data_IF_603962645540
#
_entry.id   IF_603962645540
#
_cell.length_a   1.000
_cell.length_b   1.000
_cell.length_c   1.000
_cell.angle_alpha   90.00
_cell.angle_beta   90.00
_cell.angle_gamma   90.00
#
_symmetry.space_group_name_H-M   'P 1'
#
loop_
_entity.id
_entity.type
_entity.pdbx_description
1 polymer ?
#
# COMPACT_ATOMS: atom_id res chain seq x y z
N UNK A 1 19.57 2.22 16.61
CA UNK A 1 20.54 2.97 15.32
C UNK A 1 19.43 3.97 14.54
N UNK A 2 19.52 5.19 14.47
CA UNK A 2 19.07 5.82 13.58
C UNK A 2 19.14 6.05 12.39
N UNK A 3 17.93 5.99 11.31
CA UNK A 3 17.53 5.71 10.07
C UNK A 3 19.07 6.47 9.17
N UNK A 4 19.16 7.21 10.05
CA UNK A 4 20.55 8.33 8.86
C UNK A 4 21.57 7.67 8.72
N UNK A 5 22.19 6.41 9.68
CA UNK A 5 23.48 5.86 9.53
C UNK A 5 23.15 4.61 8.26
N UNK A 6 22.30 3.92 7.51
CA UNK A 6 21.91 3.73 6.54
C UNK A 6 21.91 3.86 4.77
N UNK A 7 22.06 5.61 4.72
CA UNK A 7 22.08 6.20 3.53
C UNK A 7 23.85 5.70 2.83
N UNK A 8 24.62 5.43 3.23
CA UNK A 8 25.85 5.54 2.87
C UNK A 8 26.68 4.01 2.33
N UNK A 9 25.58 2.97 2.42
CA UNK A 9 26.07 1.97 1.83
C UNK A 9 25.72 1.44 0.61
N UNK A 10 26.51 1.34 -0.37
CA UNK A 10 26.07 1.78 -2.08
C UNK A 10 24.78 1.04 -2.23
N UNK A 11 24.57 1.70 -3.64
CA UNK A 11 23.48 0.94 -4.29
C UNK A 11 23.38 -0.53 -4.62
N UNK A 12 22.89 -1.47 -3.70
CA UNK A 12 22.86 -3.35 -3.46
C UNK A 12 22.31 -3.56 -2.18
N UNK A 13 21.36 -4.31 -2.50
CA UNK A 13 20.22 -4.70 -1.45
C UNK A 13 20.78 -4.45 -0.09
N UNK A 14 20.18 -3.88 0.80
CA UNK A 14 20.25 -3.33 2.08
C UNK A 14 18.76 -3.49 2.53
N UNK A 15 17.54 -4.25 1.97
CA UNK A 15 16.28 -4.31 2.40
C UNK A 15 15.69 -5.18 1.44
N UNK A 16 14.23 -5.84 1.30
CA UNK A 16 13.65 -6.66 0.62
C UNK A 16 12.46 -5.41 -0.47
N UNK A 17 13.01 -5.44 -1.50
CA UNK A 17 11.98 -4.37 -2.03
C UNK A 17 11.29 -5.62 -2.39
N UNK A 18 9.82 -4.78 -3.32
CA UNK A 18 8.48 -5.38 -3.41
C UNK A 18 8.97 -6.87 -4.63
N UNK A 19 10.12 -6.86 -5.37
CA UNK A 19 10.37 -8.00 -6.06
C UNK A 19 11.07 -9.01 -5.83
N UNK A 20 12.24 -8.48 -4.45
CA UNK A 20 12.43 -9.57 -3.33
C UNK A 20 11.92 -10.09 -2.19
N UNK A 21 10.70 -9.70 -1.80
CA UNK A 21 9.52 -9.44 -0.61
C UNK A 21 8.85 -10.89 -1.61
N UNK A 22 8.59 -10.35 -3.04
CA UNK A 22 7.37 -11.49 -3.73
C UNK A 22 7.80 -12.93 -3.69
N UNK A 23 9.73 -12.72 -4.12
CA UNK A 23 10.34 -13.91 -4.34
C UNK A 23 10.59 -14.93 -2.55
N UNK A 24 10.58 -13.72 -1.50
CA UNK A 24 10.91 -14.76 -0.25
C UNK A 24 9.86 -15.31 0.13
N UNK A 25 8.38 -14.51 -0.44
CA UNK A 25 6.95 -15.21 -0.30
C UNK A 25 7.40 -16.80 -0.54
N UNK A 26 7.36 -16.49 -1.95
CA UNK A 26 7.29 -17.82 -2.85
C UNK A 26 8.41 -19.03 -2.57
N UNK A 27 9.67 -18.81 -2.03
CA UNK A 27 10.38 -19.55 -1.59
C UNK A 27 9.51 -20.07 -0.08
N UNK A 28 9.19 -19.50 0.71
CA UNK A 28 8.72 -20.01 1.76
C UNK A 28 7.35 -20.61 2.02
N UNK A 29 6.12 -20.06 1.03
CA UNK A 29 5.53 -20.92 0.43
C UNK A 29 5.41 -22.36 -0.03
N UNK A 30 6.92 -22.51 -0.67
CA UNK A 30 6.76 -23.98 -1.77
C UNK A 30 7.67 -24.61 -0.36
N UNK A 31 8.37 -23.95 0.39
CA UNK A 31 9.03 -24.50 1.84
C UNK A 31 7.65 -25.47 2.75
N UNK A 32 6.27 -24.38 3.18
CA UNK A 32 6.19 -24.67 4.12
C UNK A 32 4.64 -25.76 3.04
N UNK A 33 4.67 -26.18 2.18
CA UNK A 33 4.07 -26.92 0.89
C UNK A 33 5.11 -28.31 1.31
N UNK A 34 6.23 -28.61 1.44
CA UNK A 34 6.57 -29.68 1.74
C UNK A 34 7.39 -30.24 3.04
N UNK A 35 6.35 -29.16 4.05
CA UNK A 35 6.51 -29.21 5.57
C UNK A 35 8.20 -29.16 6.76
N UNK A 36 8.78 -27.73 5.44
CA UNK A 36 9.85 -27.14 6.31
C UNK A 36 9.31 -25.93 6.91
N UNK A 37 10.41 -26.03 7.90
CA UNK A 37 10.37 -24.17 8.92
C UNK A 37 10.49 -23.40 7.67
N UNK A 38 9.99 -21.77 7.55
CA UNK A 38 10.53 -20.86 6.61
C UNK A 38 11.63 -20.17 7.32
N UNK A 39 12.00 -19.72 6.74
CA UNK A 39 13.88 -19.00 6.25
C UNK A 39 13.36 -17.79 7.04
N UNK A 40 14.15 -17.16 7.95
CA UNK A 40 14.02 -15.84 8.24
C UNK A 40 14.79 -15.04 7.27
N UNK A 41 14.43 -13.55 6.85
CA UNK A 41 15.07 -12.93 6.16
C UNK A 41 15.94 -12.41 6.65
N UNK A 42 17.55 -12.39 6.50
CA UNK A 42 18.60 -11.70 6.82
C UNK A 42 19.44 -10.40 6.62
N UNK A 43 19.33 -9.13 6.78
CA UNK A 43 20.55 -8.39 6.52
C UNK A 43 21.54 -8.28 6.00
N UNK A 44 22.27 -9.53 6.61
CA UNK A 44 23.57 -9.53 6.44
C UNK A 44 23.89 -10.62 5.03
N UNK A 45 22.79 -11.47 5.09
CA UNK A 45 22.61 -12.24 3.34
C UNK A 45 22.18 -11.49 2.74
N UNK A 46 20.86 -10.38 2.88
CA UNK A 46 20.41 -9.56 1.53
C UNK A 46 21.73 -8.76 1.20
N UNK A 47 22.58 -8.51 1.76
CA UNK A 47 23.65 -7.65 1.45
C UNK A 47 24.81 -8.40 0.59
N UNK A 48 24.92 -9.11 1.22
CA UNK A 48 25.73 -10.18 0.47
C UNK A 48 25.26 -10.81 -0.93
N UNK A 49 23.93 -11.29 -0.93
CA UNK A 49 22.95 -11.10 -2.36
C UNK A 49 22.88 -10.50 -3.49
N UNK A 50 22.67 -9.17 -3.06
CA UNK A 50 22.74 -7.91 -3.77
C UNK A 50 23.89 -7.38 -4.24
N UNK A 51 25.03 -7.39 -3.25
CA UNK A 51 26.06 -7.53 -3.79
C UNK A 51 26.84 -8.42 -4.74
N UNK A 52 26.44 -9.62 -4.72
CA UNK A 52 27.11 -10.09 -5.69
C UNK A 52 25.87 -10.39 -7.15
N UNK A 53 24.88 -9.61 -6.87
CA UNK A 53 23.81 -9.19 -8.23
C UNK A 53 24.58 -8.43 -8.90
N UNK A 54 25.09 -7.03 -8.20
CA UNK A 54 25.36 -6.15 -8.77
C UNK A 54 26.61 -6.25 -9.43
N UNK A 55 27.50 -6.57 -9.04
CA UNK A 55 28.97 -7.91 -9.20
C UNK A 55 28.49 -8.37 -10.80
N UNK A 56 27.83 -9.40 -10.80
CA UNK A 56 27.39 -10.00 -12.10
C UNK A 56 26.63 -9.36 -12.82
N UNK A 57 25.81 -8.27 -13.07
CA UNK A 57 25.16 -7.21 -13.83
C UNK A 57 26.14 -6.57 -13.95
N UNK A 58 27.02 -5.62 -13.65
CA UNK A 58 28.04 -4.72 -13.95
C UNK A 58 29.73 -5.46 -14.18
N UNK A 59 30.06 -6.60 -14.13
CA UNK A 59 31.17 -6.93 -14.66
C UNK A 59 31.40 -7.63 -15.79
N UNK A 60 29.86 -8.73 -15.39
CA UNK A 60 29.89 -9.82 -16.41
C UNK A 60 28.88 -9.53 -17.67
N UNK A 61 27.56 -9.48 -16.87
CA UNK A 61 26.63 -9.28 -18.34
C UNK A 61 25.81 -10.72 -18.71
N UNK A 62 25.06 -10.43 -18.64
CA UNK A 62 23.94 -11.85 -18.93
C UNK A 62 24.16 -12.42 -20.29
N UNK A 63 24.34 -11.46 -21.37
CA UNK A 63 24.56 -11.69 -22.99
C UNK A 63 26.09 -13.11 -22.71
N UNK A 64 26.58 -12.55 -21.96
CA UNK A 64 28.28 -13.16 -21.79
C UNK A 64 27.74 -15.04 -21.02
N UNK A 65 26.91 -14.90 -20.43
CA UNK A 65 26.75 -16.28 -19.66
C UNK A 65 26.32 -16.91 -20.44
N UNK A 66 25.03 -16.81 -21.10
CA UNK A 66 24.66 -18.06 -22.45
C UNK A 66 25.74 -18.09 -23.36
N UNK A 67 26.76 -17.40 -23.69
CA UNK A 67 27.70 -18.19 -24.48
C UNK A 67 29.06 -18.15 -23.72
N UNK A 68 29.94 -18.95 -24.85
CA UNK A 68 31.30 -20.04 -24.75
C UNK A 68 32.49 -19.21 -23.87
N UNK A 69 32.08 -17.70 -23.46
CA UNK A 69 32.74 -16.84 -23.05
C UNK A 69 33.65 -16.71 -21.71
N UNK A 70 32.38 -17.64 -20.84
CA UNK A 70 32.68 -17.96 -19.79
C UNK A 70 34.12 -18.78 -19.28
N UNK A 71 34.08 -19.87 -19.98
CA UNK A 71 35.25 -20.97 -20.24
C UNK A 71 36.77 -20.06 -20.39
N UNK A 72 36.47 -19.15 -20.97
CA UNK A 72 38.21 -18.69 -21.10
C UNK A 72 38.52 -17.32 -20.80
N UNK A 73 37.29 -16.51 -19.62
CA UNK A 73 38.19 -15.86 -18.81
C UNK A 73 39.03 -16.12 -17.08
N UNK A 74 40.18 -15.33 -17.06
CA UNK A 74 40.97 -15.46 -15.78
C UNK A 74 39.86 -14.41 -14.69
N UNK A 75 38.08 -14.65 -15.01
CA UNK A 75 37.53 -14.01 -13.29
C UNK A 75 38.06 -15.40 -12.62
N UNK A 76 38.39 -15.31 -11.30
CA UNK A 76 38.24 -16.37 -10.02
C UNK A 76 37.02 -16.44 -10.27
N UNK A 77 36.57 -17.98 -10.21
CA UNK A 77 35.76 -19.11 -9.37
C UNK A 77 35.18 -18.35 -8.79
N UNK A 78 33.60 -18.06 -9.10
CA UNK A 78 32.62 -17.38 -7.68
C UNK A 78 32.81 -17.95 -6.41
N UNK A 79 33.89 -18.88 -6.00
CA UNK A 79 34.29 -19.37 -4.81
C UNK A 79 35.60 -18.15 -4.60
N UNK A 80 35.98 -17.59 -4.81
CA UNK A 80 37.33 -16.69 -4.75
C UNK A 80 36.58 -15.00 -3.98
N UNK A 81 35.81 -14.94 -3.55
CA UNK A 81 35.05 -13.70 -2.70
C UNK A 81 34.71 -14.51 -1.64
N UNK A 82 34.34 -15.16 -1.67
CA UNK A 82 33.80 -16.14 -0.24
C UNK A 82 34.85 -17.26 0.44
N UNK A 83 35.93 -17.55 -0.29
CA UNK A 83 36.66 -18.32 0.09
C UNK A 83 38.11 -17.75 0.49
N UNK A 84 38.15 -16.35 -0.30
CA UNK A 84 39.81 -15.87 -0.88
C UNK A 84 40.16 -14.65 -0.43
N UNK A 85 39.85 -14.57 1.13
CA UNK A 85 41.03 -13.14 1.96
C UNK A 85 41.18 -13.94 3.26
N UNK A 86 41.19 -15.12 3.49
CA UNK A 86 41.86 -15.48 5.06
C UNK A 86 41.03 -15.08 5.99
N UNK A 87 39.49 -14.52 5.73
CA UNK A 87 38.49 -14.21 7.15
C UNK A 87 38.03 -15.78 7.91
N UNK A 88 37.66 -15.65 9.15
CA UNK A 88 37.72 -16.41 10.08
C UNK A 88 36.42 -15.93 9.64
N UNK A 89 35.48 -17.59 9.87
CA UNK A 89 33.88 -17.19 10.41
C UNK A 89 33.69 -16.21 10.97
N UNK A 90 32.59 -15.38 10.69
CA UNK A 90 32.24 -14.18 11.29
C UNK A 90 32.09 -12.85 10.99
N UNK A 91 33.18 -12.55 10.11
CA UNK A 91 32.63 -11.08 9.64
C UNK A 91 33.45 -10.73 7.88
N UNK A 92 32.48 -10.71 7.28
CA UNK A 92 32.39 -9.94 5.52
C UNK A 92 32.98 -8.50 5.72
N UNK A 93 34.03 -7.68 5.10
CA UNK A 93 34.28 -6.46 4.91
C UNK A 93 33.50 -6.26 3.68
N UNK A 94 32.43 -5.57 3.15
CA UNK A 94 32.31 -4.79 2.14
C UNK A 94 32.62 -3.79 1.74
N UNK A 95 32.77 -2.35 2.79
CA UNK A 95 33.58 -1.16 2.49
C UNK A 95 34.30 -0.49 3.70
N UNK A 96 34.85 0.28 4.39
CA UNK A 96 35.52 0.68 5.11
C UNK A 96 34.62 1.15 6.25
N UNK A 97 34.80 0.08 6.81
CA UNK A 97 33.50 0.18 8.48
C UNK A 97 32.04 -0.85 8.35
N UNK A 98 31.91 -1.76 7.23
CA UNK A 98 31.14 -2.57 7.14
C UNK A 98 31.64 -3.83 7.56
N UNK A 99 30.87 -4.41 8.95
CA UNK A 99 31.38 -5.63 9.02
C UNK A 99 30.22 -6.64 9.14
N UNK A 100 29.63 -7.66 8.08
CA UNK A 100 28.72 -8.64 7.57
C UNK A 100 28.95 -10.04 9.17
N UNK A 101 28.01 -10.11 9.62
CA UNK A 101 28.10 -11.67 10.44
C UNK A 101 27.84 -12.28 9.68
N UNK A 102 28.45 -12.67 9.04
CA UNK A 102 28.13 -14.17 8.14
C UNK A 102 27.58 -15.28 8.68
N UNK A 103 26.93 -16.07 8.30
CA UNK A 103 26.83 -17.26 8.85
C UNK A 103 28.08 -18.40 8.49
N UNK A 104 28.08 -19.69 9.54
CA UNK A 104 29.08 -20.42 9.32
C UNK A 104 29.06 -21.67 8.51
N UNK A 105 28.09 -21.62 7.68
CA UNK A 105 27.72 -22.55 6.21
C UNK A 105 26.80 -21.94 5.54
N UNK A 106 26.86 -21.06 3.59
CA UNK A 106 26.32 -20.21 3.22
C UNK A 106 25.81 -21.36 2.20
N UNK A 107 24.64 -21.19 1.64
CA UNK A 107 24.41 -22.03 0.07
C UNK A 107 24.04 -20.83 -0.80
N UNK A 108 24.25 -20.97 -2.40
CA UNK A 108 23.65 -20.02 -3.30
C UNK A 108 22.79 -20.66 -4.32
N UNK A 109 22.14 -19.57 -4.77
CA UNK A 109 21.04 -19.85 -6.17
C UNK A 109 21.14 -18.56 -6.55
N UNK A 110 21.65 -18.48 -8.07
CA UNK A 110 21.37 -17.39 -9.00
C UNK A 110 21.18 -17.63 -10.14
N UNK A 111 20.38 -16.26 -10.85
CA UNK A 111 19.80 -16.54 -12.04
C UNK A 111 19.90 -15.64 -12.69
N UNK A 112 20.04 -15.34 -14.29
CA UNK A 112 19.66 -14.36 -15.16
C UNK A 112 18.18 -13.98 -15.29
N UNK A 113 17.15 -12.83 -15.07
CA UNK A 113 16.22 -12.60 -15.30
C UNK A 113 15.84 -11.51 -16.38
N UNK A 114 16.18 -11.85 -17.71
CA UNK A 114 16.26 -11.13 -18.84
C UNK A 114 15.00 -9.77 -18.79
N UNK A 115 14.79 -8.74 -18.89
CA UNK A 115 14.12 -7.83 -19.05
C UNK A 115 13.33 -7.67 -20.27
N UNK A 116 11.86 -7.80 -19.95
CA UNK A 116 10.69 -7.81 -20.63
C UNK A 116 10.42 -9.12 -21.02
N UNK A 117 10.92 -10.12 -21.02
CA UNK A 117 10.19 -11.12 -21.09
C UNK A 117 9.26 -11.64 -20.01
N UNK A 118 8.00 -12.49 -20.16
CA UNK A 118 7.10 -13.00 -19.31
C UNK A 118 8.20 -13.82 -18.67
N UNK A 119 8.03 -13.10 -17.17
CA UNK A 119 8.87 -13.52 -15.96
C UNK A 119 8.51 -15.40 -16.24
N UNK A 120 9.60 -15.66 -16.80
CA UNK A 120 9.98 -17.49 -16.64
C UNK A 120 9.04 -17.85 -15.03
N UNK A 121 8.72 -19.03 -14.88
CA UNK A 121 8.92 -18.98 -12.92
C UNK A 121 10.39 -19.33 -12.49
N UNK A 122 11.03 -18.08 -12.24
CA UNK A 122 12.29 -18.87 -11.38
C UNK A 122 12.56 -19.60 -10.49
N UNK A 123 11.56 -20.03 -9.66
CA UNK A 123 11.53 -20.71 -8.74
C UNK A 123 11.21 -21.83 -9.26
N UNK A 124 10.55 -22.46 -10.88
CA UNK A 124 10.32 -23.76 -10.85
C UNK A 124 11.32 -23.94 -11.97
N UNK A 125 12.20 -23.63 -12.34
CA UNK A 125 13.71 -23.58 -12.92
C UNK A 125 14.84 -23.84 -12.65
N UNK A 126 14.96 -23.06 -10.75
CA UNK A 126 15.43 -23.67 -10.18
C UNK A 126 14.75 -25.24 -9.44
N UNK A 127 13.85 -25.24 -9.15
CA UNK A 127 13.01 -26.83 -8.55
C UNK A 127 13.70 -27.70 -9.75
N UNK A 128 13.85 -27.76 -10.82
CA UNK A 128 14.10 -28.32 -12.05
C UNK A 128 15.73 -28.79 -12.23
N UNK A 129 16.58 -28.00 -11.31
CA UNK A 129 17.61 -28.51 -11.17
C UNK A 129 18.39 -29.11 -9.65
N UNK A 130 18.49 -30.65 -9.52
CA UNK A 130 18.91 -30.89 -8.46
C UNK A 130 19.91 -29.55 -7.05
N UNK A 131 21.02 -29.45 -7.86
CA UNK A 131 21.40 -28.08 -7.30
C UNK A 131 20.91 -27.64 -6.41
N UNK A 132 20.27 -26.10 -7.29
CA UNK A 132 19.28 -25.16 -6.64
C UNK A 132 18.35 -25.90 -5.91
N UNK A 133 17.29 -26.81 -6.05
CA UNK A 133 16.73 -27.38 -5.25
C UNK A 133 17.14 -28.12 -4.20
N UNK A 134 17.95 -28.23 -3.76
CA UNK A 134 18.77 -28.94 -2.92
C UNK A 134 19.16 -27.74 -1.55
N UNK A 135 19.26 -26.68 -2.30
CA UNK A 135 19.20 -25.38 -1.26
C UNK A 135 17.84 -25.11 -0.57
N UNK A 136 17.20 -25.06 -1.97
CA UNK A 136 15.99 -24.31 -1.33
C UNK A 136 15.08 -25.29 -0.61
N UNK A 137 15.15 -26.86 -0.60
CA UNK A 137 14.76 -27.88 0.43
C UNK A 137 15.65 -28.14 1.78
N UNK A 138 16.69 -27.55 1.60
CA UNK A 138 17.43 -27.86 2.99
C UNK A 138 16.40 -27.53 4.20
N UNK A 139 16.45 -28.59 5.25
CA UNK A 139 16.13 -28.41 6.59
C UNK A 139 17.31 -27.68 7.44
N UNK A 140 18.30 -27.34 6.64
CA UNK A 140 19.65 -26.89 7.46
C UNK A 140 20.21 -25.47 7.59
N UNK A 141 19.00 -25.02 7.00
CA UNK A 141 19.00 -23.53 7.04
C UNK A 141 17.83 -22.57 8.11
N UNK A 142 17.96 -21.63 8.24
CA UNK A 142 17.25 -20.76 9.30
C UNK A 142 17.46 -19.91 8.81
N UNK A 143 18.10 -18.66 7.50
CA UNK A 143 17.96 -17.83 6.79
C UNK A 143 18.00 -17.64 5.21
N UNK A 144 17.50 -16.66 4.81
CA UNK A 144 17.62 -16.36 3.73
C UNK A 144 18.22 -14.91 3.46
N UNK A 145 18.75 -14.51 2.07
CA UNK A 145 18.96 -13.52 1.96
C UNK A 145 18.69 -13.47 0.05
N UNK A 146 18.18 -12.36 -0.35
CA UNK A 146 17.89 -11.78 -1.99
C UNK A 146 18.13 -10.51 -2.37
N UNK A 147 19.19 -10.66 -3.29
CA UNK A 147 19.06 -9.53 -3.28
C UNK A 147 18.99 -9.50 -5.80
N UNK A 148 18.13 -8.33 -6.01
CA UNK A 148 18.19 -8.26 -7.44
C UNK A 148 19.15 -6.95 -7.93
N UNK A 149 20.11 -7.06 -9.29
CA UNK A 149 20.62 -5.86 -9.68
C UNK A 149 20.35 -5.96 -11.38
N UNK A 150 19.72 -5.44 -11.79
CA UNK A 150 19.43 -5.45 -13.35
C UNK A 150 18.54 -7.19 -13.71
N UNK A 151 19.51 -7.35 -14.74
CA UNK A 151 18.70 -8.95 -14.78
C UNK A 151 19.39 -9.76 -14.23
N UNK A 152 19.89 -9.89 -12.68
CA UNK A 152 20.24 -10.70 -12.31
C UNK A 152 19.59 -11.03 -10.37
N UNK A 153 19.09 -11.86 -10.25
CA UNK A 153 18.47 -12.92 -8.99
C UNK A 153 19.68 -13.48 -8.17
N UNK A 154 20.46 -12.88 -7.18
CA UNK A 154 20.62 -14.04 -6.28
C UNK A 154 20.40 -14.05 -5.22
N UNK A 155 20.10 -15.33 -4.73
CA UNK A 155 19.65 -15.74 -3.14
C UNK A 155 20.56 -16.65 -3.04
N UNK A 156 21.26 -16.09 -1.41
CA UNK A 156 22.06 -16.59 -0.26
C UNK A 156 20.98 -18.00 0.64
N UNK A 157 21.36 -19.02 1.34
CA UNK A 157 21.05 -19.23 2.30
C UNK A 157 21.86 -19.52 3.57
N UNK A 158 21.35 -19.53 4.89
CA UNK A 158 22.82 -19.70 5.63
C UNK A 158 21.76 -20.25 7.05
N UNK A 159 23.11 -20.61 7.79
CA UNK A 159 22.65 -20.61 9.53
C UNK A 159 23.36 -20.51 10.17
N UNK A 160 22.78 -19.43 11.12
CA UNK A 160 23.28 -18.19 12.26
C UNK A 160 23.38 -19.18 13.49
N UNK A 161 24.89 -19.38 13.92
CA UNK A 161 24.67 -20.05 15.29
C UNK A 161 24.84 -18.65 16.50
N UNK A 162 24.20 -18.97 17.47
CA UNK A 162 23.37 -18.35 18.56
C UNK A 162 24.19 -16.59 18.58
N UNK A 163 24.16 -15.84 18.15
CA UNK A 163 24.38 -14.70 17.83
C UNK A 163 24.16 -13.90 19.04
N UNK A 164 24.81 -13.39 20.23
CA UNK A 164 24.61 -12.38 20.95
C UNK A 164 24.05 -10.95 20.52
N UNK A 165 23.26 -10.93 19.71
CA UNK A 165 22.94 -9.86 19.43
C UNK A 165 21.49 -9.71 17.89
N UNK A 166 21.07 -11.33 17.78
CA UNK A 166 20.05 -11.31 16.82
C UNK A 166 20.16 -10.88 15.26
N UNK A 167 19.99 -11.96 14.76
CA UNK A 167 19.90 -11.43 13.05
C UNK A 167 19.35 -10.52 12.91
N UNK A 168 19.46 -9.40 12.35
CA UNK A 168 18.16 -8.59 11.82
C UNK A 168 18.08 -8.49 10.76
N UNK A 169 16.26 -8.35 10.91
CA UNK A 169 15.58 -8.97 9.81
C UNK A 169 15.78 -7.92 8.96
N UNK A 170 15.97 -8.29 7.46
CA UNK A 170 16.04 -7.37 6.33
C UNK A 170 14.95 -6.31 6.57
N UNK A 171 15.26 -5.17 6.05
CA UNK A 171 13.71 -4.13 6.27
C UNK A 171 13.06 -4.15 4.99
N UNK A 172 11.56 -3.80 5.05
CA UNK A 172 10.86 -4.00 3.87
C UNK A 172 10.85 -2.67 3.03
N UNK A 173 10.22 -2.45 1.77
CA UNK A 173 10.80 -0.87 0.94
C UNK A 173 9.80 -1.33 0.06
N UNK A 174 8.51 -0.64 0.09
CA UNK A 174 7.70 -0.39 -0.87
C UNK A 174 8.53 0.86 -2.08
N UNK A 175 7.37 1.11 -3.05
CA UNK A 175 7.37 1.94 -3.97
C UNK A 175 7.21 3.52 -3.74
N UNK A 176 7.20 4.02 -4.69
CA UNK A 176 6.35 5.34 -4.85
C UNK A 176 5.01 5.28 -5.52
N UNK A 177 4.22 4.12 -6.19
CA UNK A 177 2.89 4.04 -5.81
C UNK A 177 2.60 3.04 -5.21
N UNK A 178 1.31 2.68 -4.63
CA UNK A 178 0.44 1.77 -4.33
C UNK A 178 0.54 0.29 -4.10
N UNK A 179 1.19 0.32 -3.16
CA UNK A 179 1.48 -1.59 -2.88
C UNK A 179 0.75 -2.23 -2.18
N UNK A 180 0.69 -3.54 -2.28
CA UNK A 180 0.25 -4.59 -1.40
C UNK A 180 1.30 -5.71 -0.74
N UNK A 181 1.93 -4.84 0.53
CA UNK A 181 2.77 -5.37 1.34
C UNK A 181 2.14 -6.43 2.25
N UNK A 182 2.63 -7.83 2.14
CA UNK A 182 2.28 -8.98 2.81
C UNK A 182 3.90 -8.69 4.11
N UNK A 183 3.72 -8.35 4.71
CA UNK A 183 4.52 -8.75 6.14
C UNK A 183 4.97 -10.08 6.18
N UNK A 184 6.38 -10.38 7.31
CA UNK A 184 6.80 -11.41 6.93
C UNK A 184 6.39 -12.09 8.83
N UNK A 185 6.94 -13.67 8.95
CA UNK A 185 6.35 -13.68 10.74
C UNK A 185 7.47 -13.21 11.45
N UNK A 186 8.50 -12.44 11.17
CA UNK A 186 9.12 -12.24 11.89
C UNK A 186 9.11 -10.68 12.22
N UNK A 187 9.39 -9.52 13.26
CA UNK A 187 9.48 -8.35 13.46
C UNK A 187 9.78 -7.65 12.14
N UNK A 188 9.43 -7.02 11.20
CA UNK A 188 9.98 -6.43 10.81
C UNK A 188 9.77 -4.87 10.83
N UNK A 189 10.15 -4.46 9.90
CA UNK A 189 10.59 -2.67 9.97
C UNK A 189 10.35 -2.63 8.13
N UNK A 190 9.04 -2.16 7.93
CA UNK A 190 8.23 -1.39 7.09
C UNK A 190 8.56 -0.23 6.24
N UNK A 191 9.03 0.36 5.64
CA UNK A 191 8.69 1.53 4.79
C UNK A 191 7.50 1.34 3.50
N UNK A 192 6.50 1.23 3.60
CA UNK A 192 5.54 1.99 2.61
C UNK A 192 6.01 3.06 1.30
N UNK A 193 6.72 3.80 1.81
CA UNK A 193 7.14 5.33 1.07
C UNK A 193 5.89 6.11 0.39
N UNK A 194 5.86 6.14 -1.05
CA UNK A 194 4.75 6.53 -1.30
C UNK A 194 3.63 6.09 -2.29
N UNK A 195 2.38 6.93 -2.43
CA UNK A 195 1.32 5.65 -2.84
C UNK A 195 0.40 5.57 -1.60
N UNK A 196 -1.04 4.81 -2.29
CA UNK A 196 -1.65 4.25 -1.32
C UNK A 196 -1.65 2.73 -0.87
N UNK A 197 -0.72 2.67 0.06
CA UNK A 197 -0.48 1.31 0.45
C UNK A 197 -1.36 0.21 1.22
N UNK A 198 -1.70 -0.79 1.11
CA UNK A 198 -2.17 -1.66 2.25
C UNK A 198 -0.71 -2.90 2.77
N UNK A 199 -0.91 -2.93 4.00
CA UNK A 199 -0.03 -3.57 4.84
C UNK A 199 -0.78 -4.48 5.72
N UNK A 200 -0.42 -5.99 5.34
CA UNK A 200 -1.17 -7.06 5.80
C UNK A 200 -0.18 -8.57 6.42
N UNK A 201 -0.69 -9.05 7.24
CA UNK A 201 0.29 -9.86 7.93
C UNK A 201 0.94 -9.45 8.78
N UNK A 202 0.72 -8.58 9.49
CA UNK A 202 1.41 -7.77 10.70
C UNK A 202 1.49 -9.01 11.74
N UNK A 203 2.60 -8.68 12.54
CA UNK A 203 2.63 -9.15 13.66
C UNK A 203 3.29 -8.59 15.06
N UNK A 204 3.96 -9.53 16.44
CA UNK A 204 4.64 -8.86 17.39
C UNK A 204 5.79 -8.19 16.64
N UNK A 205 6.09 -6.89 17.22
CA UNK A 205 7.15 -6.35 16.65
C UNK A 205 7.33 -5.66 15.54
N UNK A 206 6.59 -5.60 14.44
CA UNK A 206 6.53 -4.45 13.61
C UNK A 206 6.66 -3.57 13.58
N UNK A 207 7.17 -2.65 12.86
CA UNK A 207 6.71 -1.25 12.71
C UNK A 207 7.02 -0.61 11.27
N UNK A 208 5.84 -0.39 11.31
CA UNK A 208 5.17 0.51 9.88
C UNK A 208 5.46 1.68 10.19
N UNK A 209 6.10 2.62 8.55
CA UNK A 209 5.66 3.71 8.51
C UNK A 209 5.34 3.59 6.73
N UNK A 210 4.18 4.25 6.87
CA UNK A 210 3.06 4.19 5.59
C UNK A 210 3.71 5.56 4.54
N UNK A 211 3.94 6.57 4.71
CA UNK A 211 5.05 7.48 4.22
C UNK A 211 3.82 8.46 3.61
N UNK A 212 3.74 8.82 1.98
CA UNK A 212 3.08 9.67 1.54
C UNK A 212 1.71 8.83 1.12
N UNK A 213 0.48 9.42 0.98
CA UNK A 213 -0.59 8.67 1.02
C UNK A 213 -1.81 8.32 1.75
N UNK A 214 -2.66 7.64 0.76
CA UNK A 214 -3.48 6.73 2.37
C UNK A 214 -3.44 5.29 2.39
N UNK A 215 -2.51 5.29 3.16
CA UNK A 215 -2.46 3.94 3.95
C UNK A 215 -3.58 3.49 4.94
N UNK A 216 -3.20 1.81 4.73
CA UNK A 216 -3.65 0.69 5.32
C UNK A 216 -3.03 -0.01 5.86
N UNK A 217 -2.76 -0.57 7.27
CA UNK A 217 -2.98 -1.61 7.92
C UNK A 217 -3.79 -2.19 8.09
N UNK A 218 -3.77 -3.97 8.16
CA UNK A 218 -5.01 -4.99 8.36
C UNK A 218 -4.73 -5.38 9.79
N UNK A 219 -5.15 -6.00 10.75
CA UNK A 219 -5.00 -6.96 11.95
C UNK A 219 -6.21 -7.88 11.54
N UNK A 220 -5.74 -8.50 12.65
CA UNK A 220 -6.70 -9.77 11.98
C UNK A 220 -8.22 -10.29 12.86
N UNK A 221 -7.69 -9.36 14.28
CA UNK A 221 -8.79 -9.51 15.53
C UNK A 221 -9.82 -8.25 15.68
N UNK A 222 -10.75 -8.68 16.16
CA UNK A 222 -11.96 -7.47 16.20
C UNK A 222 -11.18 -6.47 16.79
N UNK A 223 -11.51 -4.83 16.89
CA UNK A 223 -11.20 -3.54 17.71
C UNK A 223 -11.18 -3.69 18.82
N UNK A 224 -12.17 -4.46 19.73
CA UNK A 224 -12.40 -4.65 20.97
C UNK A 224 -11.01 -4.85 21.91
N UNK A 225 -10.21 -6.32 20.77
CA UNK A 225 -9.12 -6.96 21.48
C UNK A 225 -7.90 -5.84 21.15
N UNK A 226 -7.83 -4.97 20.89
CA UNK A 226 -6.79 -4.07 20.86
C UNK A 226 -6.68 -2.93 21.74
N UNK A 227 -5.64 -2.23 21.98
CA UNK A 227 -5.75 -1.25 22.62
C UNK A 227 -4.68 -0.22 22.08
N UNK A 228 -4.59 0.75 21.70
CA UNK A 228 -3.67 1.88 21.29
C UNK A 228 -3.56 3.08 21.72
N UNK A 229 -2.12 3.26 21.70
CA UNK A 229 -1.23 4.39 22.48
C UNK A 229 -0.53 4.97 21.29
N UNK A 230 -0.68 6.60 21.80
CA UNK A 230 0.73 7.46 21.29
C UNK A 230 1.36 6.95 21.64
N UNK A 231 2.69 7.18 21.26
CA UNK A 231 4.16 7.44 21.75
C UNK A 231 4.86 8.12 21.09
N UNK A 232 5.53 8.98 21.63
CA UNK A 232 6.72 10.21 20.93
C UNK A 232 7.92 9.24 20.99
N UNK A 233 8.46 8.56 19.80
CA UNK A 233 10.10 8.77 19.91
C UNK A 233 10.90 9.80 19.17
N UNK A 234 11.37 10.70 19.53
CA UNK A 234 12.27 11.69 19.22
C UNK A 234 11.43 13.02 18.59
N UNK A 235 11.39 13.03 17.39
CA UNK A 235 10.59 13.85 16.49
C UNK A 235 9.36 13.35 15.98
N UNK A 236 9.46 12.46 16.14
CA UNK A 236 8.31 11.48 15.67
C UNK A 236 6.61 10.68 16.46
N UNK A 237 6.00 11.16 15.97
CA UNK A 237 4.77 10.46 16.78
C UNK A 237 4.43 9.27 15.93
N UNK A 238 4.30 8.39 17.00
CA UNK A 238 4.20 6.90 16.14
C UNK A 238 2.87 6.24 17.24
N UNK A 239 1.62 5.43 16.90
CA UNK A 239 0.84 4.84 17.25
C UNK A 239 1.23 3.11 17.75
N UNK A 240 1.87 2.96 19.03
CA UNK A 240 1.06 1.24 19.19
C UNK A 240 -0.03 0.83 19.37
N UNK A 241 -0.12 -0.20 18.57
CA UNK A 241 -1.33 -0.59 18.60
C UNK A 241 -0.54 -2.39 19.69
N UNK A 242 -1.50 -2.60 20.46
CA UNK A 242 -1.32 -3.95 21.03
C UNK A 242 -2.94 -4.90 21.57
N UNK A 243 -2.23 -6.10 20.65
CA UNK A 243 -3.70 -6.84 20.79
C UNK A 243 -3.28 -8.17 20.36
N UNK A 244 -4.29 -8.81 19.62
CA UNK A 244 -4.33 -10.30 19.14
C UNK A 244 -2.94 -10.59 18.23
N UNK A 245 -2.74 -9.80 17.27
CA UNK A 245 -1.71 -10.05 16.58
C UNK A 245 -0.17 -9.41 16.95
N UNK A 246 -0.10 -9.38 18.45
CA UNK A 246 0.85 -8.80 19.22
C UNK A 246 1.08 -7.12 19.69
N UNK A 247 2.10 -6.17 19.60
CA UNK A 247 2.53 -4.79 19.63
C UNK A 247 3.01 -4.63 18.08
N UNK A 248 2.59 -3.90 17.81
CA UNK A 248 2.82 -3.23 16.30
C UNK A 248 2.73 -1.76 16.41
N UNK A 249 3.87 -1.31 15.53
CA UNK A 249 4.44 0.41 15.61
C UNK A 249 3.62 0.92 13.98
N UNK A 250 2.56 1.73 14.28
CA UNK A 250 2.60 2.98 13.38
C UNK A 250 2.92 4.26 13.04
N UNK A 251 2.98 4.63 11.89
CA UNK A 251 3.58 5.70 11.43
C UNK A 251 2.83 5.91 10.13
N UNK A 252 2.78 7.39 10.06
CA UNK A 252 2.22 7.57 9.13
C UNK A 252 0.78 6.95 8.38
N UNK A 253 0.20 6.43 8.40
CA UNK A 253 -0.87 5.18 8.39
C UNK A 253 -2.19 5.37 8.76
N UNK A 254 -3.04 5.81 7.48
CA UNK A 254 -4.50 6.43 7.99
C UNK A 254 -5.56 5.75 8.37
N UNK A 255 -5.42 4.25 7.70
CA UNK A 255 -6.44 3.40 8.30
C UNK A 255 -5.87 1.78 8.94
N UNK A 256 -6.65 1.66 9.99
CA UNK A 256 -6.29 0.81 10.63
C UNK A 256 -7.44 -0.07 10.64
N UNK A 257 -7.35 -1.13 9.62
CA UNK A 257 -8.64 -2.68 9.35
C UNK A 257 -8.64 -3.27 10.44
N UNK A 258 -9.34 -3.68 11.37
CA UNK A 258 -9.98 -4.94 12.20
C UNK A 258 -10.67 -5.60 11.47
N UNK A 259 -10.35 -6.76 12.04
CA UNK A 259 -11.94 -8.12 11.27
C UNK A 259 -13.27 -7.48 11.75
N UNK A 260 -13.78 -6.41 12.44
CA UNK A 260 -15.17 -5.87 12.70
C UNK A 260 -15.43 -4.25 12.07
N UNK A 261 -14.56 -4.21 11.71
CA UNK A 261 -14.13 -2.89 11.52
C UNK A 261 -13.26 -2.17 11.05
N UNK A 262 -13.80 -0.71 10.44
CA UNK A 262 -11.78 -0.23 9.83
C UNK A 262 -12.00 1.21 10.95
N UNK A 263 -10.95 1.73 11.49
CA UNK A 263 -10.94 2.49 12.08
C UNK A 263 -9.88 3.60 11.66
N UNK A 264 -9.99 5.05 11.33
CA UNK A 264 -9.49 6.02 11.18
C UNK A 264 -8.30 6.79 12.00
N UNK A 265 -7.11 6.57 11.93
CA UNK A 265 -6.14 7.05 12.59
C UNK A 265 -5.87 8.56 12.66
N UNK A 266 -6.20 9.53 11.78
CA UNK A 266 -6.43 11.01 12.21
C UNK A 266 -7.30 11.68 12.49
N UNK A 267 -7.83 10.60 13.82
CA UNK A 267 -8.75 11.15 14.93
C UNK A 267 -7.19 11.07 16.15
N UNK A 268 -6.15 10.84 15.89
CA UNK A 268 -4.92 10.49 16.68
C UNK A 268 -3.82 11.80 16.99
N UNK A 269 -4.25 12.97 16.07
CA UNK A 269 -3.70 13.87 16.37
C UNK A 269 -3.36 14.85 14.88
N UNK A 270 -3.75 14.01 13.94
CA UNK A 270 -3.68 15.09 12.57
C UNK A 270 -4.82 15.11 11.37
N UNK A 271 -5.34 16.35 11.54
CA UNK A 271 -6.80 16.69 10.77
C UNK A 271 -6.69 16.18 9.49
N UNK A 272 -7.15 15.57 8.93
CA UNK A 272 -7.43 15.06 7.53
C UNK A 272 -8.54 14.34 7.19
N UNK A 273 -9.52 13.72 8.26
CA UNK A 273 -10.53 13.24 7.80
C UNK A 273 -12.13 13.45 8.06
N UNK A 274 -12.19 14.89 8.21
CA UNK A 274 -13.79 15.26 8.49
C UNK A 274 -14.54 15.07 7.55
N UNK A 275 -14.03 14.83 6.46
CA UNK A 275 -14.98 14.69 4.77
C UNK A 275 -15.50 13.16 4.31
N UNK A 276 -14.89 12.26 5.32
CA UNK A 276 -15.40 11.23 4.38
C UNK A 276 -16.71 10.34 5.26
N UNK A 277 -16.56 10.29 6.60
CA UNK A 277 -18.33 10.48 7.21
C UNK A 277 -18.77 11.70 7.63
N UNK A 278 -19.97 12.28 6.80
CA UNK A 278 -20.50 13.60 7.72
C UNK A 278 -21.24 13.57 7.88
N UNK A 279 -20.69 13.57 9.82
CA UNK A 279 -21.90 13.93 10.89
C UNK A 279 -23.03 14.53 10.93
N UNK A 280 -22.30 16.03 9.89
CA UNK A 280 -23.73 17.05 9.93
C UNK A 280 -24.93 16.45 8.88
N UNK A 281 -24.54 15.76 7.91
CA UNK A 281 -25.56 15.55 6.74
C UNK A 281 -25.99 14.11 6.89
N UNK A 282 -25.64 12.85 7.96
CA UNK A 282 -25.60 11.93 8.30
C UNK A 282 -26.69 12.20 9.31
N UNK A 283 -26.41 13.15 10.51
CA UNK A 283 -27.58 13.42 11.79
C UNK A 283 -28.67 14.27 11.30
N UNK A 284 -28.64 15.00 10.05
CA UNK A 284 -29.66 16.21 9.82
C UNK A 284 -30.72 15.07 8.82
N UNK A 285 -30.07 13.96 8.04
CA UNK A 285 -31.12 13.11 7.29
C UNK A 285 -31.65 11.93 8.41
N UNK A 286 -30.78 11.60 9.53
CA UNK A 286 -31.32 10.19 10.14
C UNK A 286 -31.37 10.90 11.68
N UNK A 287 -32.44 11.80 11.54
CA UNK A 287 -32.82 12.60 13.10
C UNK A 287 -33.58 12.20 14.05
N UNK A 288 -33.63 10.33 13.85
CA UNK A 288 -33.86 9.49 14.82
C UNK A 288 -32.61 8.84 15.07
N UNK A 289 -31.60 8.76 14.63
CA UNK A 289 -30.48 8.31 14.84
C UNK A 289 -29.59 9.83 15.89
N UNK A 290 -29.76 11.03 15.21
CA UNK A 290 -29.23 11.91 15.97
C UNK A 290 -30.09 12.29 17.61
N UNK A 291 -31.06 11.90 17.32
CA UNK A 291 -31.74 11.94 19.06
C UNK A 291 -31.64 11.08 19.37
N UNK A 292 -30.79 9.82 19.53
CA UNK A 292 -30.14 8.25 19.80
C UNK A 292 -29.23 8.40 20.12
N UNK A 293 -28.17 9.19 19.42
CA UNK A 293 -26.60 9.85 20.31
C UNK A 293 -26.66 10.85 20.96
N UNK A 294 -27.49 12.00 21.00
CA UNK A 294 -27.51 13.11 22.21
C UNK A 294 -28.77 12.00 23.49
N UNK A 295 -29.22 11.51 23.44
CA UNK A 295 -29.73 10.77 24.56
C UNK A 295 -28.94 9.88 25.29
N UNK A 296 -27.84 9.33 24.89
CA UNK A 296 -26.55 8.24 24.84
C UNK A 296 -26.98 6.97 24.92
N UNK A 297 -27.81 6.69 24.07
CA UNK A 297 -28.42 5.10 23.43
C UNK A 297 -27.30 5.10 22.44
N UNK A 298 -26.58 5.92 21.58
CA UNK A 298 -25.40 5.37 21.09
C UNK A 298 -24.24 6.29 21.14
N UNK A 299 -23.13 5.69 21.51
CA UNK A 299 -22.38 6.37 21.46
C UNK A 299 -21.69 7.78 19.83
N UNK A 300 -21.83 7.49 18.71
CA UNK A 300 -21.77 8.22 17.88
C UNK A 300 -22.38 7.84 16.61
N UNK A 301 -23.03 9.02 15.68
CA UNK A 301 -23.82 9.22 14.38
C UNK A 301 -22.73 8.16 13.59
N UNK A 302 -21.52 7.88 13.58
CA UNK A 302 -20.79 7.25 12.57
C UNK A 302 -20.90 5.89 13.15
N UNK A 303 -20.70 5.48 13.98
CA UNK A 303 -20.91 4.08 14.91
C UNK A 303 -22.17 3.46 14.88
N UNK A 304 -23.13 3.92 14.54
CA UNK A 304 -24.46 3.87 14.09
C UNK A 304 -24.73 3.59 12.67
N UNK A 305 -24.06 4.55 12.25
CA UNK A 305 -23.70 4.38 10.29
C UNK A 305 -23.24 3.03 10.03
N UNK A 306 -22.08 2.48 10.88
CA UNK A 306 -21.44 1.20 10.83
C UNK A 306 -21.98 0.07 11.12
N UNK A 307 -22.70 -0.24 12.90
CA UNK A 307 -23.39 -1.00 13.19
C UNK A 307 -24.53 -1.39 11.96
N UNK A 308 -25.34 -0.08 11.98
CA UNK A 308 -26.71 -0.37 11.32
C UNK A 308 -26.68 0.41 9.71
N UNK A 309 -26.70 1.33 10.04
CA UNK A 309 -26.79 2.27 8.86
C UNK A 309 -26.29 2.07 7.19
N UNK A 310 -25.39 1.54 7.43
CA UNK A 310 -24.90 0.49 5.96
C UNK A 310 -25.46 -0.63 5.77
N UNK A 311 -26.19 -1.18 6.32
CA UNK A 311 -27.25 -2.28 6.36
C UNK A 311 -28.54 -2.22 5.71
N UNK A 312 -29.00 -0.75 6.12
CA UNK A 312 -30.12 0.34 5.72
C UNK A 312 -29.77 0.88 4.65
N UNK A 313 -28.81 1.05 3.93
CA UNK A 313 -28.59 1.18 2.84
C UNK A 313 -28.95 2.40 2.86
N UNK A 314 -28.12 3.31 4.05
CA UNK A 314 -28.26 5.12 4.39
C UNK A 314 -26.75 5.52 3.75
N UNK A 315 -26.84 6.70 3.33
CA UNK A 315 -25.68 7.57 2.94
C UNK A 315 -24.89 8.12 3.94
N UNK A 316 -23.59 7.66 3.74
CA UNK A 316 -22.63 8.21 5.17
C UNK A 316 -22.10 9.92 5.00
N UNK A 317 -22.27 10.05 4.03
CA UNK A 317 -22.02 11.39 3.23
C UNK A 317 -22.48 12.12 2.13
N UNK A 318 -22.63 13.10 2.20
CA UNK A 318 -23.12 14.01 0.68
C UNK A 318 -22.63 13.46 -0.39
N UNK A 319 -21.21 12.94 -0.53
CA UNK A 319 -20.21 12.86 -1.83
C UNK A 319 -20.39 11.37 -2.44
N UNK A 320 -21.23 10.47 -1.45
CA UNK A 320 -21.75 9.16 -1.76
C UNK A 320 -23.09 8.67 -1.41
N UNK A 321 -23.13 8.06 -2.98
CA UNK A 321 -25.03 7.62 -3.23
C UNK A 321 -24.40 6.12 -3.77
N UNK A 322 -25.18 5.28 -2.41
CA UNK A 322 -25.32 4.10 -2.02
C UNK A 322 -26.03 3.42 -2.73
N UNK A 323 -26.93 3.43 -3.54
CA UNK A 323 -28.06 3.06 -4.75
C UNK A 323 -27.31 2.84 -5.83
N UNK A 324 -26.74 4.27 -5.89
CA UNK A 324 -25.87 4.84 -7.68
C UNK A 324 -24.71 3.82 -7.43
N UNK A 325 -23.63 3.79 -6.51
CA UNK A 325 -23.03 2.77 -6.50
C UNK A 325 -22.84 1.05 -6.56
N UNK A 326 -23.87 1.05 -6.34
CA UNK A 326 -24.24 -0.53 -6.17
C UNK A 326 -24.97 -0.95 -7.08
N UNK A 327 -26.00 -0.41 -7.44
CA UNK A 327 -26.68 -0.14 -9.46
C UNK A 327 -25.28 -0.22 -10.70
N UNK A 328 -24.36 0.43 -10.46
CA UNK A 328 -22.97 0.93 -11.28
C UNK A 328 -22.20 -0.38 -10.78
N UNK A 329 -22.27 -0.87 -10.13
CA UNK A 329 -20.63 -1.54 -9.68
C UNK A 329 -21.75 -2.96 -9.07
N UNK A 330 -22.22 -4.07 -9.70
CA UNK A 330 -22.68 -5.53 -9.87
C UNK A 330 -22.05 -6.25 -9.05
N UNK A 331 -20.61 -6.30 -9.40
CA UNK A 331 -19.57 -7.17 -8.67
C UNK A 331 -19.60 -6.75 -6.83
N UNK A 332 -19.99 -5.43 -6.85
CA UNK A 332 -19.78 -5.07 -5.26
C UNK A 332 -21.17 -5.35 -4.43
N UNK A 333 -22.25 -5.46 -5.66
CA UNK A 333 -23.60 -5.34 -4.92
C UNK A 333 -23.59 -6.64 -4.69
N UNK A 334 -23.20 -7.92 -5.81
CA UNK A 334 -22.84 -9.07 -4.88
C UNK A 334 -22.00 -9.49 -3.57
N UNK A 335 -20.79 -9.01 -3.68
CA UNK A 335 -20.09 -9.19 -2.78
C UNK A 335 -20.86 -8.42 -1.17
N UNK A 336 -21.99 -7.21 -0.98
CA UNK A 336 -22.39 -7.09 -0.33
C UNK A 336 -23.50 -7.85 0.30
N UNK A 337 -24.05 -8.65 -0.41
CA UNK A 337 -25.14 -9.34 -0.62
C UNK A 337 -24.93 -10.65 0.10
N UNK A 338 -23.38 -10.96 -0.04
CA UNK A 338 -23.04 -12.75 0.43
C UNK A 338 -22.31 -12.10 1.57
N UNK A 339 -22.74 -10.64 2.17
CA UNK A 339 -21.13 -10.35 3.01
C UNK A 339 -19.98 -10.42 3.38
N UNK A 340 -19.66 -10.68 1.98
CA UNK A 340 -18.29 -10.80 1.97
C UNK A 340 -17.60 -9.26 2.29
N UNK A 341 -18.36 -8.19 1.76
CA UNK A 341 -17.94 -6.65 1.87
C UNK A 341 -19.02 -6.27 3.06
N UNK A 342 -18.74 -5.20 4.12
CA UNK A 342 -19.72 -4.93 4.94
C UNK A 342 -20.81 -4.23 3.82
N UNK A 343 -19.84 -3.34 3.07
CA UNK A 343 -21.21 -2.35 2.94
C UNK A 343 -20.48 -1.41 0.85
N UNK A 344 -21.41 -1.25 0.39
CA UNK A 344 -20.97 -0.06 -0.73
C UNK A 344 -19.98 0.84 -0.48
N UNK A 345 -20.04 1.50 1.02
CA UNK A 345 -19.46 2.70 0.91
C UNK A 345 -18.14 2.17 1.69
N UNK A 346 -17.91 1.42 2.06
CA UNK A 346 -16.30 0.56 2.74
C UNK A 346 -15.82 0.09 1.73
N UNK A 347 -16.71 -0.22 0.63
CA UNK A 347 -15.70 -0.71 -0.96
C UNK A 347 -14.99 0.67 -1.62
N UNK A 348 -15.78 1.69 -1.52
CA UNK A 348 -15.24 3.02 -2.10
C UNK A 348 -14.34 3.67 -1.82
N UNK A 349 -14.38 3.79 -0.21
CA UNK A 349 -13.07 4.21 0.94
C UNK A 349 -12.27 3.25 0.38
N UNK A 350 -12.36 1.80 0.37
CA UNK A 350 -11.21 1.43 0.37
C UNK A 350 -10.65 0.81 -0.93
N UNK A 351 -11.49 1.02 -1.74
CA UNK A 351 -10.72 0.57 -2.96
C UNK A 351 -11.22 1.45 -3.86
N UNK A 352 -13.01 1.84 -4.12
CA UNK A 352 -13.62 1.88 -5.23
C UNK A 352 -13.31 3.45 -5.88
N UNK A 353 -12.58 4.66 -4.71
CA UNK A 353 -12.06 5.68 -5.40
C UNK A 353 -10.68 5.68 -5.91
N UNK A 354 -9.88 4.64 -5.70
CA UNK A 354 -8.61 4.04 -6.03
C UNK A 354 -8.92 3.73 -7.56
N UNK A 355 -9.86 2.58 -8.06
CA UNK A 355 -10.06 1.96 -8.63
C UNK A 355 -11.11 3.19 -10.26
N UNK A 356 -10.78 3.80 -9.91
CA UNK A 356 -11.31 4.68 -10.61
C UNK A 356 -13.15 4.89 -10.73
N UNK A 357 -13.85 4.42 -10.04
CA UNK A 357 -15.27 4.08 -9.76
C UNK A 357 -15.66 5.52 -9.07
N UNK A 358 -16.88 5.68 -9.54
CA UNK A 358 -17.77 6.78 -9.50
C UNK A 358 -18.73 6.91 -8.20
N UNK A 359 -18.57 7.20 -6.78
CA UNK A 359 -19.23 7.54 -5.83
C UNK A 359 -20.49 8.43 -5.76
N UNK A 360 -21.29 8.64 -7.27
CA UNK A 360 -22.78 9.09 -6.86
C UNK A 360 -22.51 9.63 -8.50
N UNK A 361 -24.02 9.71 -9.70
CA UNK A 361 -23.87 10.03 -10.55
C UNK A 361 -23.42 11.74 -10.89
N UNK A 362 -22.96 12.10 -9.98
CA UNK A 362 -22.33 14.18 -10.56
C UNK A 362 -20.66 14.26 -10.05
N UNK A 363 -20.07 12.44 -9.75
CA UNK A 363 -18.71 13.03 -9.65
C UNK A 363 -18.18 11.95 -10.54
N UNK A 364 -17.84 12.16 -11.54
CA UNK A 364 -16.69 11.35 -12.55
C UNK A 364 -15.12 11.34 -12.39
N UNK A 365 -14.96 10.41 -11.95
CA UNK A 365 -12.98 10.13 -11.69
C UNK A 365 -12.66 10.07 -12.92
N UNK A 366 -13.25 9.44 -14.27
CA UNK A 366 -12.49 9.56 -15.42
C UNK A 366 -12.56 11.06 -15.90
N UNK A 367 -13.30 11.76 -16.05
CA UNK A 367 -13.67 12.91 -16.33
C UNK A 367 -12.86 14.16 -15.47
N UNK A 368 -12.99 14.09 -14.15
CA UNK A 368 -12.13 15.06 -13.59
C UNK A 368 -11.06 14.70 -13.88
N UNK A 369 -9.83 13.60 -13.85
CA UNK A 369 -8.37 13.54 -14.44
C UNK A 369 -8.16 13.64 -15.68
N UNK A 370 -8.93 13.85 -16.40
CA UNK A 370 -8.89 14.73 -17.79
C UNK A 370 -8.85 15.76 -17.97
N UNK A 371 -9.94 16.48 -17.10
CA UNK A 371 -9.97 17.78 -17.18
C UNK A 371 -8.76 18.85 -16.20
N UNK A 372 -8.81 18.12 -15.12
CA UNK A 372 -7.43 18.30 -14.27
C UNK A 372 -5.81 17.37 -14.43
N UNK A 373 -5.24 17.82 -15.28
CA UNK A 373 -3.87 16.56 -15.77
C UNK A 373 -3.25 16.72 -14.67
N UNK A 374 -2.70 18.13 -14.17
CA UNK A 374 -2.29 18.47 -12.87
C UNK A 374 -2.20 17.94 -11.43
N UNK A 375 -3.61 17.64 -11.07
CA UNK A 375 -4.40 16.16 -10.53
C UNK A 375 -4.25 14.76 -10.29
N UNK A 376 -4.23 14.36 -12.31
CA UNK A 376 -3.59 13.30 -12.36
C UNK A 376 -2.16 12.87 -12.10
N UNK A 377 -1.28 13.71 -12.14
CA UNK A 377 0.25 13.61 -12.46
C UNK A 377 0.84 13.66 -10.64
N UNK A 378 -0.18 14.83 -9.73
CA UNK A 378 -0.21 14.67 -8.48
C UNK A 378 -0.36 13.60 -7.67
N UNK A 379 -1.55 12.97 -8.01
CA UNK A 379 -2.02 10.98 -7.75
C UNK A 379 -1.18 10.03 -7.75
N UNK A 380 -0.40 10.38 -9.60
CA UNK A 380 0.30 9.25 -9.62
C UNK A 380 2.11 9.68 -8.82
N UNK A 381 1.84 10.97 -8.77
CA UNK A 381 3.24 11.17 -7.55
C UNK A 381 3.13 11.24 -5.81
N UNK A 382 1.99 10.17 -5.94
CA UNK A 382 1.77 10.32 -4.56
C UNK A 382 1.29 11.08 -3.43
N UNK A 383 1.62 12.21 -3.88
CA UNK A 383 0.74 13.72 -3.33
C UNK A 383 -0.54 14.23 -2.97
N UNK A 384 -1.43 13.30 -3.37
CA UNK A 384 -3.06 13.39 -3.43
C UNK A 384 -3.32 12.07 -3.40
N UNK A 385 -4.10 11.86 -2.57
CA UNK A 385 -4.44 10.38 -2.27
C UNK A 385 -5.74 9.67 -3.25
N UNK A 386 -6.63 10.89 -3.98
CA UNK A 386 -7.81 10.49 -4.96
C UNK A 386 -8.47 11.63 -5.64
N UNK A 387 -8.88 11.51 -6.98
CA UNK A 387 -9.70 12.36 -7.41
C UNK A 387 -10.24 12.66 -6.81
N UNK A 388 -11.43 12.15 -6.34
CA UNK A 388 -12.50 12.56 -4.96
C UNK A 388 -12.38 13.35 -3.63
N UNK A 389 -11.04 13.28 -3.15
CA UNK A 389 -10.40 14.00 -1.83
C UNK A 389 -10.03 15.28 -2.45
N UNK A 390 -9.42 15.40 -3.96
CA UNK A 390 -9.04 16.63 -4.46
C UNK A 390 -10.14 17.73 -4.65
N UNK A 391 -11.35 16.89 -5.04
CA UNK A 391 -12.20 17.70 -5.33
C UNK A 391 -13.16 18.44 -4.43
N UNK A 392 -13.13 17.40 -3.64
CA UNK A 392 -14.09 17.52 -2.42
C UNK A 392 -13.08 18.57 -1.27
N UNK A 393 -11.43 19.16 -1.63
CA UNK A 393 -10.43 19.24 -1.02
C UNK A 393 -10.42 20.98 -1.42
N UNK A 394 -9.98 20.76 -2.75
CA UNK A 394 -9.95 21.68 -3.47
C UNK A 394 -10.64 22.03 -4.58
N UNK A 395 -10.54 21.05 -5.65
CA UNK A 395 -11.22 20.80 -6.84
C UNK A 395 -12.78 21.87 -7.00
N UNK A 396 -13.47 21.67 -5.59
CA UNK A 396 -15.00 22.60 -5.77
C UNK A 396 -15.27 23.95 -5.69
N UNK A 397 -13.76 24.43 -4.50
CA UNK A 397 -13.27 25.42 -4.26
C UNK A 397 -12.47 26.56 -5.38
N UNK A 398 -12.05 25.92 -6.30
CA UNK A 398 -10.83 25.96 -7.37
C UNK A 398 -12.43 25.93 -8.54
N UNK A 399 -13.44 25.74 -8.49
CA UNK A 399 -14.50 25.82 -9.53
C UNK A 399 -13.71 24.74 -10.64
N UNK A 400 -13.65 23.92 -10.26
CA UNK A 400 -13.22 22.74 -11.45
C UNK A 400 -14.41 22.26 -11.71
N UNK A 401 -14.71 21.52 -12.71
CA UNK A 401 -15.86 20.39 -12.73
C UNK A 401 -15.82 19.26 -12.40
N UNK A 402 -16.32 18.66 -11.73
CA UNK A 402 -16.50 17.38 -11.54
C UNK A 402 -17.00 16.11 -12.50
N UNK A 403 -17.25 16.58 -13.45
CA UNK A 403 -17.46 15.89 -14.96
C UNK A 403 -17.88 16.96 -15.82
N UNK A 404 -17.44 16.48 -17.18
CA UNK A 404 -17.32 17.25 -18.59
C UNK A 404 -18.78 17.63 -18.80
N UNK A 405 -19.70 16.81 -18.24
CA UNK A 405 -21.30 17.03 -18.75
C UNK A 405 -22.41 17.77 -17.84
N UNK A 406 -21.67 19.06 -17.70
CA UNK A 406 -22.57 20.44 -17.65
C UNK A 406 -23.86 20.90 -18.87
N UNK A 407 -24.72 20.60 -18.49
CA UNK A 407 -25.95 20.76 -19.17
C UNK A 407 -26.85 22.45 -18.91
N UNK A 408 -26.36 23.11 -19.71
CA UNK A 408 -27.03 24.57 -19.34
C UNK A 408 -28.33 24.81 -19.43
N UNK A 409 -29.09 24.54 -20.36
CA UNK A 409 -30.38 23.96 -20.61
C UNK A 409 -31.38 23.25 -19.37
N UNK A 410 -30.69 22.43 -18.86
CA UNK A 410 -31.27 21.36 -17.70
C UNK A 410 -30.93 22.26 -16.04
N UNK A 411 -29.69 23.09 -16.44
CA UNK A 411 -29.37 23.66 -15.06
C UNK A 411 -29.95 24.94 -14.77
N UNK A 412 -30.51 25.15 -16.21
CA UNK A 412 -31.22 26.90 -15.67
C UNK A 412 -32.40 26.38 -15.35
N UNK A 413 -33.00 25.35 -15.88
CA UNK A 413 -34.62 24.70 -16.03
C UNK A 413 -34.83 24.60 -14.21
N UNK A 414 -34.19 23.78 -13.87
CA UNK A 414 -34.19 23.26 -11.99
C UNK A 414 -33.22 24.61 -11.18
N UNK A 415 -33.04 25.55 -11.79
CA UNK A 415 -32.79 26.67 -10.58
C UNK A 415 -32.96 28.12 -11.43
N UNK A 416 -34.52 28.50 -11.12
CA UNK A 416 -35.23 29.49 -12.00
C UNK A 416 -34.66 30.66 -11.65
N UNK A 417 -33.94 30.79 -10.26
CA UNK A 417 -33.34 32.03 -9.29
C UNK A 417 -31.72 32.37 -10.56
N UNK A 418 -31.14 31.05 -10.84
CA UNK A 418 -29.66 31.54 -11.95
C UNK A 418 -30.28 31.78 -12.90
N UNK A 419 -31.51 31.49 -13.68
CA UNK A 419 -32.10 31.56 -14.94
C UNK A 419 -32.39 33.29 -15.09
N UNK A 420 -33.16 33.89 -13.58
CA UNK A 420 -32.95 35.08 -13.67
C UNK A 420 -31.72 35.71 -13.47
N UNK A 421 -30.82 35.01 -13.00
CA UNK A 421 -29.20 35.80 -12.85
C UNK A 421 -28.78 36.19 -13.80
N UNK A 422 -28.85 35.13 -14.84
CA UNK A 422 -28.41 35.19 -16.07
C UNK A 422 -28.84 36.09 -17.70
N UNK A 423 -30.41 35.73 -16.84
CA UNK A 423 -30.97 36.68 -17.99
C UNK A 423 -30.54 38.51 -17.91
N UNK A 424 -29.92 38.77 -16.15
CA UNK A 424 -29.95 39.91 -15.81
C UNK A 424 -28.49 40.05 -16.12
N UNK A 425 -27.67 39.23 -16.47
CA UNK A 425 -26.45 39.71 -17.33
C UNK A 425 -25.74 39.43 -15.97
N UNK A 426 -25.90 39.00 -14.66
CA UNK A 426 -25.52 38.94 -13.97
C UNK A 426 -24.17 37.39 -13.90
N UNK A 427 -24.34 37.05 -14.36
CA UNK A 427 -23.49 35.44 -14.53
C UNK A 427 -23.95 35.26 -16.68
N UNK A 428 -22.58 35.25 -16.81
CA UNK A 428 -22.52 34.96 -18.37
C UNK A 428 -23.22 33.08 -18.72
N UNK A 429 -23.15 32.56 -17.93
CA UNK A 429 -24.40 31.59 -18.22
C UNK A 429 -24.41 30.48 -16.81
N UNK A 430 -25.51 29.31 -16.58
CA UNK A 430 -25.46 28.88 -15.89
C UNK A 430 -24.38 28.18 -15.27
N UNK A 431 -23.53 28.13 -16.38
CA UNK A 431 -22.18 26.96 -16.23
C UNK A 431 -21.51 28.39 -15.44
N UNK A 432 -21.02 29.08 -15.50
CA UNK A 432 -20.45 30.26 -14.93
C UNK A 432 -21.04 30.44 -13.08
N UNK A 433 -21.90 30.50 -13.07
CA UNK A 433 -22.99 30.25 -11.81
C UNK A 433 -22.64 28.93 -11.11
N UNK A 434 -22.69 27.61 -11.70
CA UNK A 434 -22.25 26.75 -11.42
C UNK A 434 -21.04 26.75 -10.91
N UNK A 435 -19.66 27.44 -11.81
CA UNK A 435 -18.37 27.26 -11.61
C UNK A 435 -18.22 27.84 -9.68
N UNK A 436 -18.70 29.40 -9.67
CA UNK A 436 -18.90 29.93 -8.69
C UNK A 436 -19.66 29.88 -7.60
N UNK A 437 -20.69 29.20 -7.65
CA UNK A 437 -21.45 29.29 -6.42
C UNK A 437 -22.62 27.95 -6.59
N UNK A 438 -22.76 27.25 -7.65
CA UNK A 438 -23.51 26.06 -7.22
C UNK A 438 -23.00 24.55 -6.99
N UNK A 439 -21.79 24.47 -7.49
CA UNK A 439 -20.83 23.39 -6.56
C UNK A 439 -21.21 23.68 -4.88
N UNK A 440 -21.38 24.95 -4.39
CA UNK A 440 -21.03 24.84 -2.98
C UNK A 440 -22.51 25.03 -2.88
N UNK A 441 -23.32 25.27 -3.30
CA UNK A 441 -24.95 25.20 -3.17
C UNK A 441 -25.17 23.81 -3.20
N UNK A 442 -24.92 22.76 -3.70
CA UNK A 442 -25.04 21.66 -3.88
C UNK A 442 -26.27 21.22 -4.86
N UNK A 443 -26.48 22.54 -6.21
CA UNK A 443 -26.85 22.42 -7.09
C UNK A 443 -26.66 21.44 -8.03
N UNK A 444 -27.68 20.31 -8.95
CA UNK A 444 -27.31 19.54 -9.78
C UNK A 444 -26.94 19.92 -11.22
N UNK A 445 -25.78 19.81 -11.69
CA UNK A 445 -25.52 20.68 -13.52
C UNK A 445 -25.86 19.50 -14.38
N UNK A 446 -26.69 18.37 -14.07
CA UNK A 446 -27.48 18.47 -15.47
C UNK A 446 -28.04 16.72 -15.16
N UNK A 447 -29.18 16.68 -16.41
CA UNK A 447 -30.31 15.75 -15.80
C UNK A 447 -29.68 13.74 -15.99
N UNK A 448 -29.18 13.42 -14.65
CA UNK A 448 -28.91 12.31 -14.18
C UNK A 448 -29.49 10.97 -14.45
N UNK A 449 -30.92 11.39 -14.49
CA UNK A 449 -31.54 10.18 -14.93
C UNK A 449 -31.31 9.94 -16.76
N UNK A 450 -31.17 10.69 -17.35
CA UNK A 450 -31.05 10.87 -18.63
C UNK A 450 -29.72 10.53 -18.90
N UNK A 451 -28.62 10.38 -18.94
CA UNK A 451 -27.19 9.96 -18.56
C UNK A 451 -27.30 8.40 -18.27
N UNK A 452 -27.85 8.22 -17.24
CA UNK A 452 -27.77 6.84 -16.54
C UNK A 452 -28.20 5.62 -17.48
N UNK A 453 -29.37 6.28 -18.60
CA UNK A 453 -29.71 4.90 -19.04
C UNK A 453 -30.97 4.45 -18.56
#
# INVERSE_FOLDING_TARGET
>A
MSFAAATTLAAGSNSLSMTELALYHAINALRAEKGLAPLKPSMDLSVLAGQHAVDFDSKVGYTAWSQIAVANRAVPTLHHWSDGQGFVAGVLAVADGLKLSLPQSIAENADGVVAGTVRSNLLAEWMSNPGTASNILSASWDSIGIGFSGDMAYVTFGKYADAVGGIKVAPIVGTNGGDLIQATAWADSISAAGGNDVITGLTNGDRVDGGTGLDRVVLSGNASSYTITAVTEGNATWAVITGADGQISIHNVEYVQFADRVIDSSNWGENLTQVRFDDAYYGLRNVDVAAAVTGGAISSLEDHFWAFGAKEDRDPAAFFDTDYYLAHNPDIAAAVSTGAIRSAFEHYILYGQFEGRNPNAYFNTADYLELNPDVAVAINDGQIGSAIDHYLSYGRFEGRLATEHFNEAYYLAKNPDVAAAVALGQFDSGLSHYRLLGQIEGRIPFDADSILG
#
